data_IF_657046488711
#
_entry.id   IF_657046488711
#
_cell.length_a   1.000
_cell.length_b   1.000
_cell.length_c   1.000
_cell.angle_alpha   90.00
_cell.angle_beta   90.00
_cell.angle_gamma   90.00
#
_symmetry.space_group_name_H-M   'P 1'
#
loop_
_entity.id
_entity.type
_entity.pdbx_description
1 polymer ?
#
# COMPACT_ATOMS: atom_id res chain seq x y z
N UNK A 1 -45.43 42.63 43.26
CA UNK A 1 -44.71 42.30 42.32
C UNK A 1 -43.14 42.26 42.24
N UNK A 2 -43.13 41.15 42.04
CA UNK A 2 -41.88 40.13 42.08
C UNK A 2 -41.57 38.52 41.50
N UNK A 3 -42.90 37.80 41.69
CA UNK A 3 -42.22 36.38 41.43
C UNK A 3 -42.38 35.91 40.32
N UNK A 4 -42.72 36.89 38.56
CA UNK A 4 -43.13 36.32 37.68
C UNK A 4 -41.68 36.51 37.22
N UNK A 5 -40.56 37.01 37.76
CA UNK A 5 -39.21 37.59 36.89
C UNK A 5 -38.61 36.33 36.81
N UNK A 6 -38.37 35.51 38.05
CA UNK A 6 -37.65 34.74 38.35
C UNK A 6 -38.09 33.26 37.83
N UNK A 7 -39.79 33.29 37.53
CA UNK A 7 -39.72 31.88 37.00
C UNK A 7 -39.83 31.83 35.13
N UNK A 8 -39.57 32.60 34.61
CA UNK A 8 -39.16 32.98 33.42
C UNK A 8 -38.18 32.86 33.03
N UNK A 9 -36.98 33.35 34.08
CA UNK A 9 -35.46 32.95 33.72
C UNK A 9 -34.96 31.54 33.87
N UNK A 10 -35.91 30.55 35.02
CA UNK A 10 -35.75 29.09 35.24
C UNK A 10 -35.92 28.12 34.15
N UNK A 11 -37.07 28.65 33.63
CA UNK A 11 -37.74 28.02 32.48
C UNK A 11 -37.52 28.21 31.09
N UNK A 12 -36.57 29.37 30.96
CA UNK A 12 -35.54 29.68 29.72
C UNK A 12 -34.28 28.81 29.31
N UNK A 13 -33.68 28.39 30.57
CA UNK A 13 -31.99 27.73 30.64
C UNK A 13 -33.00 25.99 30.75
N UNK A 14 -34.12 25.43 30.90
CA UNK A 14 -34.35 23.89 31.10
C UNK A 14 -35.10 23.69 29.37
N UNK A 15 -35.85 24.58 28.79
CA UNK A 15 -35.89 24.29 27.66
C UNK A 15 -35.09 24.36 26.21
N UNK A 16 -33.76 25.14 26.71
CA UNK A 16 -32.11 25.25 26.10
C UNK A 16 -31.51 23.68 26.16
N UNK A 17 -31.26 23.45 27.22
CA UNK A 17 -31.20 22.06 27.84
C UNK A 17 -31.34 21.01 27.09
N UNK A 18 -32.84 20.74 27.44
CA UNK A 18 -33.34 19.40 27.02
C UNK A 18 -33.95 19.56 25.63
N UNK A 19 -33.52 21.00 24.81
CA UNK A 19 -33.67 20.82 23.15
C UNK A 19 -32.60 20.50 22.79
N UNK A 20 -31.38 20.99 23.32
CA UNK A 20 -29.79 20.30 23.15
C UNK A 20 -29.91 18.77 23.17
N UNK A 21 -30.24 18.17 24.07
CA UNK A 21 -30.25 16.39 24.86
C UNK A 21 -30.98 15.71 23.73
N UNK A 22 -32.17 16.31 23.39
CA UNK A 22 -33.40 15.94 22.17
C UNK A 22 -32.29 16.23 20.93
N UNK A 23 -32.14 17.29 20.22
CA UNK A 23 -31.03 17.23 19.37
C UNK A 23 -30.18 16.33 19.07
N UNK A 24 -29.22 16.50 19.95
CA UNK A 24 -27.81 15.64 20.34
C UNK A 24 -28.33 13.75 20.41
N UNK A 25 -29.62 13.82 21.16
CA UNK A 25 -30.05 12.33 20.98
C UNK A 25 -30.40 11.78 19.64
N UNK A 26 -31.57 12.74 19.16
CA UNK A 26 -31.87 12.87 17.41
C UNK A 26 -30.73 12.39 16.85
N UNK A 27 -29.49 13.42 16.49
CA UNK A 27 -28.06 12.84 15.91
C UNK A 27 -28.23 11.68 15.94
N UNK A 28 -27.79 10.91 17.65
CA UNK A 28 -26.79 9.72 17.89
C UNK A 28 -27.83 8.70 17.05
N UNK A 29 -29.24 8.90 17.85
CA UNK A 29 -30.10 7.49 17.39
C UNK A 29 -30.73 7.46 16.06
N UNK A 30 -30.85 8.73 15.38
CA UNK A 30 -31.18 8.26 14.48
C UNK A 30 -30.20 8.37 13.01
N UNK A 31 -29.12 8.21 13.88
CA UNK A 31 -27.79 7.75 12.31
C UNK A 31 -27.02 6.50 12.93
N UNK A 32 -27.62 5.29 13.03
CA UNK A 32 -26.79 4.24 12.87
C UNK A 32 -27.60 3.25 11.97
N UNK A 33 -27.34 3.72 10.56
CA UNK A 33 -27.75 2.95 9.57
C UNK A 33 -26.88 3.20 7.92
N UNK A 34 -25.16 2.80 8.42
CA UNK A 34 -24.11 3.07 6.89
C UNK A 34 -23.59 2.75 7.22
N UNK A 35 -22.35 2.39 7.92
CA UNK A 35 -21.10 1.27 7.68
C UNK A 35 -21.45 -0.45 7.31
N UNK A 36 -21.70 -0.70 8.25
CA UNK A 36 -21.99 -2.27 8.10
C UNK A 36 -22.61 -3.28 6.87
N UNK A 37 -23.62 -2.20 6.17
CA UNK A 37 -24.63 -2.85 5.11
C UNK A 37 -23.72 -2.35 4.10
N UNK A 38 -22.93 -1.65 3.16
CA UNK A 38 -21.82 -1.37 2.18
C UNK A 38 -20.50 -2.47 1.88
N UNK A 39 -20.31 -3.33 2.75
CA UNK A 39 -19.45 -4.38 2.74
C UNK A 39 -20.13 -5.81 2.10
N UNK A 40 -21.28 -6.14 2.05
CA UNK A 40 -21.43 -6.93 1.46
C UNK A 40 -21.84 -6.94 -0.05
N UNK A 41 -22.28 -5.67 -0.46
CA UNK A 41 -22.40 -5.49 -2.01
C UNK A 41 -21.09 -5.16 -2.41
N UNK A 42 -20.01 -5.52 -2.28
CA UNK A 42 -18.60 -5.36 -2.97
C UNK A 42 -18.05 -6.40 -3.19
N UNK A 43 -19.66 -6.88 -4.69
CA UNK A 43 -19.09 -8.23 -5.81
C UNK A 43 -17.90 -7.65 -6.78
N UNK A 44 -18.44 -6.33 -7.22
CA UNK A 44 -17.21 -6.30 -8.78
C UNK A 44 -16.06 -5.33 -8.28
N UNK A 45 -15.30 -6.21 -8.64
CA UNK A 45 -13.51 -6.10 -8.72
C UNK A 45 -13.11 -4.79 -9.59
N UNK A 46 -12.35 -3.75 -9.15
CA UNK A 46 -11.84 -2.38 -9.66
C UNK A 46 -10.46 -2.84 -9.97
N UNK A 47 -9.57 -3.65 -9.46
CA UNK A 47 -8.67 -4.35 -9.71
C UNK A 47 -8.58 -5.91 -9.94
N UNK A 48 -7.20 -5.73 -10.85
CA UNK A 48 -7.34 -7.63 -11.03
C UNK A 48 -5.54 -7.30 -10.78
N UNK A 49 -5.04 -8.68 -10.98
CA UNK A 49 -3.09 -8.99 -11.30
C UNK A 49 -2.35 -8.35 -12.56
N UNK A 50 -1.44 -7.81 -12.35
CA UNK A 50 -0.90 -6.95 -13.32
C UNK A 50 0.29 -8.09 -13.35
N UNK A 51 0.73 -8.35 -14.63
CA UNK A 51 1.50 -9.03 -15.54
C UNK A 51 2.92 -8.65 -15.27
N UNK A 52 3.14 -7.50 -15.33
CA UNK A 52 4.50 -7.16 -14.41
C UNK A 52 4.85 -7.23 -13.61
N UNK A 53 3.77 -7.14 -12.14
CA UNK A 53 4.56 -6.76 -11.34
C UNK A 53 3.89 -7.92 -10.22
N UNK A 54 2.94 -8.71 -10.79
CA UNK A 54 2.22 -9.18 -9.52
C UNK A 54 1.40 -8.95 -9.00
N UNK A 55 1.37 -7.90 -8.31
CA UNK A 55 0.18 -7.13 -7.63
C UNK A 55 -0.99 -6.86 -8.30
N UNK A 56 -2.11 -6.90 -7.20
CA UNK A 56 -3.82 -7.14 -7.44
C UNK A 56 -3.52 -5.52 -7.59
N UNK A 57 -2.84 -4.52 -8.51
CA UNK A 57 -3.28 -2.81 -8.84
C UNK A 57 -3.62 -3.07 -10.67
N UNK A 58 -3.99 -3.86 -11.13
CA UNK A 58 -4.30 -3.09 -12.41
C UNK A 58 -5.76 -2.67 -12.86
N UNK A 59 -6.10 -1.69 -12.91
CA UNK A 59 -7.32 -1.34 -13.03
C UNK A 59 -8.07 -1.37 -14.20
N UNK A 60 -9.01 -2.30 -14.21
CA UNK A 60 -9.80 -3.07 -14.89
C UNK A 60 -10.44 -1.86 -15.77
N UNK A 61 -11.19 -0.85 -15.78
CA UNK A 61 -11.78 0.33 -16.32
C UNK A 61 -10.53 0.91 -17.01
N UNK A 62 -9.98 1.80 -16.35
CA UNK A 62 -8.76 2.53 -17.02
C UNK A 62 -7.50 1.58 -18.08
N UNK A 63 -7.36 0.19 -17.37
CA UNK A 63 -6.38 -0.21 -17.80
C UNK A 63 -5.24 0.49 -17.66
N UNK A 64 -5.01 0.84 -16.36
CA UNK A 64 -3.31 1.24 -16.07
C UNK A 64 -3.40 0.34 -14.71
N UNK A 65 -2.09 0.02 -14.38
CA UNK A 65 -1.65 -0.12 -13.09
C UNK A 65 -1.32 0.68 -12.15
N UNK A 66 -1.93 0.85 -10.88
CA UNK A 66 -1.56 1.78 -10.20
C UNK A 66 0.13 1.39 -9.15
N UNK A 67 0.00 0.37 -9.25
CA UNK A 67 1.57 -0.20 -8.43
C UNK A 67 2.66 0.65 -9.73
N UNK A 68 2.84 -0.26 -10.51
CA UNK A 68 3.74 0.05 -12.17
C UNK A 68 3.67 0.64 -12.75
N UNK A 69 2.30 1.29 -13.41
CA UNK A 69 2.47 1.87 -14.79
C UNK A 69 1.91 1.01 -15.67
N UNK A 70 2.11 0.04 -15.93
CA UNK A 70 1.53 -0.76 -17.50
C UNK A 70 0.21 -0.43 -17.73
N UNK A 71 0.48 0.13 -18.68
CA UNK A 71 1.08 -0.23 -20.17
C UNK A 71 2.31 0.42 -20.53
N UNK A 72 2.71 1.85 -19.58
CA UNK A 72 3.65 2.42 -19.44
C UNK A 72 5.10 1.90 -19.70
N UNK A 73 5.73 2.30 -20.87
CA UNK A 73 7.34 1.24 -21.20
C UNK A 73 8.47 1.92 -19.50
N UNK A 74 8.42 2.84 -19.20
CA UNK A 74 8.82 2.97 -17.90
C UNK A 74 8.16 2.95 -16.67
N UNK A 75 8.83 2.33 -15.60
CA UNK A 75 8.50 1.41 -14.25
C UNK A 75 7.50 3.27 -13.60
N UNK A 76 6.21 3.30 -12.96
CA UNK A 76 6.16 4.55 -12.36
C UNK A 76 6.54 4.49 -10.75
N UNK A 77 7.29 5.61 -10.55
CA UNK A 77 8.46 5.90 -9.49
C UNK A 77 7.91 7.34 -9.06
N UNK A 78 8.04 7.74 -8.14
CA UNK A 78 7.65 9.26 -7.31
C UNK A 78 8.55 9.79 -6.60
N UNK A 79 9.32 10.52 -6.38
CA UNK A 79 10.20 10.99 -5.45
C UNK A 79 9.78 11.51 -4.08
N UNK A 80 8.64 11.48 -3.33
CA UNK A 80 8.05 11.91 -2.16
C UNK A 80 7.87 10.63 -1.78
N UNK A 81 7.84 9.26 -2.44
CA UNK A 81 7.40 8.13 -1.53
C UNK A 81 9.02 7.31 -1.49
N UNK A 82 9.60 7.61 -0.98
CA UNK A 82 11.44 7.06 -0.70
C UNK A 82 11.00 5.24 -0.39
N UNK A 83 10.36 5.05 0.56
CA UNK A 83 10.25 3.43 0.97
C UNK A 83 9.51 2.89 -0.51
N UNK A 84 8.60 2.99 -1.09
CA UNK A 84 8.04 2.55 -2.43
C UNK A 84 9.03 2.30 -3.75
N UNK A 85 10.48 3.27 -3.54
CA UNK A 85 11.31 3.24 -4.23
C UNK A 85 11.86 1.83 -3.52
N UNK A 86 12.66 2.31 -2.71
CA UNK A 86 12.98 0.87 -2.06
C UNK A 86 12.78 -0.63 -2.13
N UNK A 87 11.58 -0.43 -2.49
CA UNK A 87 11.05 -2.03 -3.01
C UNK A 87 11.12 -2.57 -3.74
N UNK A 88 11.27 -1.68 -4.93
CA UNK A 88 11.35 -1.89 -6.02
C UNK A 88 12.95 -1.57 -6.71
N UNK A 89 13.78 -1.10 -5.75
CA UNK A 89 15.38 -0.84 -6.82
C UNK A 89 15.89 -2.02 -7.01
N UNK A 90 16.36 -1.97 -8.11
CA UNK A 90 18.19 -3.20 -8.00
C UNK A 90 18.22 -3.73 -6.78
N UNK A 91 18.49 -4.99 -6.86
CA UNK A 91 18.73 -5.78 -5.49
C UNK A 91 17.74 -6.20 -4.75
N UNK A 92 16.75 -6.47 -4.83
CA UNK A 92 15.15 -6.64 -4.01
C UNK A 92 14.84 -8.18 -4.95
N UNK A 93 15.14 -8.38 -6.08
CA UNK A 93 15.23 -9.92 -6.70
C UNK A 93 16.19 -10.68 -6.89
N UNK A 94 15.87 -11.87 -7.88
CA UNK A 94 17.11 -12.89 -7.54
C UNK A 94 17.93 -12.59 -8.65
N UNK A 95 18.07 -11.31 -8.85
CA UNK A 95 19.54 -11.11 -9.77
C UNK A 95 20.44 -12.17 -10.96
N UNK A 96 19.56 -12.73 -11.27
CA UNK A 96 20.04 -13.65 -12.22
C UNK A 96 21.74 -13.65 -13.08
N UNK A 97 21.49 -12.22 -13.53
CA UNK A 97 22.52 -11.81 -14.20
C UNK A 97 23.42 -11.54 -13.75
N UNK A 98 23.17 -9.83 -12.78
CA UNK A 98 24.15 -9.04 -12.04
C UNK A 98 24.88 -9.63 -10.80
N UNK A 99 24.26 -10.79 -10.03
CA UNK A 99 24.73 -11.90 -9.09
C UNK A 99 26.21 -12.25 -9.98
N UNK A 100 26.00 -12.69 -10.70
CA UNK A 100 27.37 -13.22 -10.90
C UNK A 100 28.34 -12.55 -12.06
N UNK A 101 28.15 -11.01 -12.46
CA UNK A 101 28.92 -10.53 -12.71
C UNK A 101 29.86 -9.94 -11.89
N UNK A 102 29.99 -9.80 -10.25
CA UNK A 102 31.42 -9.65 -9.51
C UNK A 102 32.45 -10.57 -9.67
N UNK A 103 32.01 -11.70 -9.59
CA UNK A 103 32.74 -13.28 -9.57
C UNK A 103 33.27 -12.80 -11.39
N UNK A 104 32.19 -12.64 -12.75
CA UNK A 104 33.14 -12.40 -13.60
C UNK A 104 33.98 -11.75 -14.09
N UNK A 105 33.76 -10.23 -13.25
CA UNK A 105 35.16 -9.22 -13.13
C UNK A 105 36.31 -9.75 -12.74
N UNK A 106 36.73 -10.01 -11.55
CA UNK A 106 37.52 -11.10 -10.79
C UNK A 106 38.02 -12.50 -11.32
N UNK A 107 37.54 -12.90 -12.29
CA UNK A 107 37.74 -13.63 -13.36
C UNK A 107 38.36 -13.19 -14.76
N UNK A 108 38.20 -12.09 -15.08
CA UNK A 108 38.99 -11.07 -16.43
C UNK A 108 37.82 -11.86 -17.63
N UNK A 109 36.65 -11.59 -17.54
CA UNK A 109 35.77 -12.16 -18.62
C UNK A 109 35.70 -13.17 -19.27
N UNK A 110 36.66 -14.46 -18.43
CA UNK A 110 36.98 -15.42 -19.33
C UNK A 110 35.89 -16.50 -19.81
N UNK A 111 35.83 -16.73 -21.26
CA UNK A 111 35.05 -17.38 -22.03
C UNK A 111 35.81 -18.93 -22.34
N UNK A 112 35.10 -19.56 -22.91
CA UNK A 112 35.59 -20.88 -23.34
C UNK A 112 36.79 -22.03 -22.66
N UNK A 113 37.34 -21.88 -21.37
CA UNK A 113 38.54 -21.99 -20.92
C UNK A 113 38.16 -22.84 -20.17
N UNK A 114 38.49 -24.16 -19.93
CA UNK A 114 37.96 -25.37 -18.48
C UNK A 114 38.86 -25.07 -17.78
N UNK A 115 39.11 -25.70 -16.87
CA UNK A 115 39.73 -25.54 -15.36
C UNK A 115 40.85 -26.79 -16.13
N UNK A 116 41.78 -26.86 -15.38
CA UNK A 116 43.03 -27.79 -15.63
C UNK A 116 42.95 -28.63 -14.11
N UNK A 117 42.90 -29.64 -14.19
CA UNK A 117 42.52 -30.62 -12.60
C UNK A 117 43.69 -30.66 -12.08
N UNK A 118 44.18 -30.12 -11.01
CA UNK A 118 45.63 -30.02 -10.09
C UNK A 118 45.54 -31.75 -9.92
N UNK A 119 46.76 -32.10 -9.53
CA UNK A 119 46.99 -33.12 -8.88
C UNK A 119 48.62 -33.42 -8.19
N UNK A 120 48.73 -33.89 -7.11
CA UNK A 120 49.26 -33.73 -6.37
C UNK A 120 50.52 -33.90 -7.00
N UNK A 121 51.69 -33.39 -6.57
CA UNK A 121 53.34 -34.21 -7.20
C UNK A 121 53.22 -35.67 -6.02
N UNK A 122 53.63 -36.84 -7.47
CA UNK A 122 54.19 -38.06 -6.44
C UNK A 122 55.20 -37.71 -6.29
N UNK A 123 56.01 -38.05 -5.28
CA UNK A 123 57.09 -37.98 -4.71
C UNK A 123 57.96 -39.37 -5.13
N UNK A 124 58.36 -39.46 -5.99
CA UNK A 124 59.35 -40.61 -5.85
C UNK A 124 60.19 -41.07 -4.81
N UNK A 125 59.87 -42.08 -4.27
CA UNK A 125 60.60 -42.47 -2.97
C UNK A 125 62.05 -43.25 -3.18
#
# INVERSE_FOLDING_TARGET
MGFAATLRCLLAVVVSRTVLILLVAFVLVFCPVDERYLVLRRHTKSHTLCRRCGNRAFHRQHKTCASCGYPSAKIRSYEWGQKAKRRKTTGTGRMRYLKDVSRRFKNGFRENTVAKKRVSAKTDA
#
